data_IF_082492654690
#
_entry.id   IF_082492654690
#
_cell.length_a   1.000
_cell.length_b   1.000
_cell.length_c   1.000
_cell.angle_alpha   90.00
_cell.angle_beta   90.00
_cell.angle_gamma   90.00
#
_symmetry.space_group_name_H-M   'P 1'
#
loop_
_entity.id
_entity.type
_entity.pdbx_description
1 polymer ?
#
# COMPACT_ATOMS: atom_id res chain seq x y z
N UNK A 1 -4.88 13.47 -8.64
CA UNK A 1 -6.06 13.44 -7.17
C UNK A 1 -6.27 11.80 -6.78
N UNK A 2 -7.24 11.17 -7.76
CA UNK A 2 -7.09 9.82 -7.69
C UNK A 2 -7.00 9.07 -6.83
N UNK A 3 -5.50 8.91 -7.94
CA UNK A 3 -4.65 7.47 -7.34
C UNK A 3 -4.64 7.68 -5.70
N UNK A 4 -4.17 8.97 -5.07
CA UNK A 4 -3.58 9.00 -3.60
C UNK A 4 -5.17 9.08 -2.82
N UNK A 5 -6.43 9.51 -3.19
CA UNK A 5 -6.91 8.95 -2.51
C UNK A 5 -7.85 7.45 -2.46
N UNK A 6 -7.81 7.02 -3.69
CA UNK A 6 -7.67 5.55 -4.04
C UNK A 6 -7.04 4.27 -3.14
N UNK A 7 -5.05 4.69 -2.94
CA UNK A 7 -4.43 4.45 -1.59
C UNK A 7 -4.77 4.58 -0.29
N UNK A 8 -5.46 5.44 -0.18
CA UNK A 8 -5.76 5.64 1.24
C UNK A 8 -6.95 4.71 1.61
N UNK A 9 -7.84 4.39 1.04
CA UNK A 9 -8.93 3.89 0.89
C UNK A 9 -8.37 2.29 0.43
N UNK A 10 -7.50 2.03 -0.13
CA UNK A 10 -7.11 0.80 -0.01
C UNK A 10 -6.43 0.11 1.09
N UNK A 11 -5.63 1.08 2.19
CA UNK A 11 -5.22 0.86 2.92
C UNK A 11 -5.81 0.64 3.95
N UNK A 12 -7.28 1.32 4.38
CA UNK A 12 -8.58 1.26 5.04
C UNK A 12 -8.74 0.03 5.02
N UNK A 13 -9.26 -0.20 3.91
CA UNK A 13 -9.54 -1.30 3.81
C UNK A 13 -8.82 -2.98 3.59
N UNK A 14 -8.09 -2.72 3.66
CA UNK A 14 -7.18 -4.28 3.65
C UNK A 14 -6.46 -4.08 5.45
N UNK A 15 -6.82 -2.74 5.92
CA UNK A 15 -6.44 -3.07 7.45
C UNK A 15 -7.64 -3.52 8.17
N UNK A 16 -8.80 -2.69 7.77
CA UNK A 16 -10.12 -3.10 8.54
C UNK A 16 -10.41 -4.98 8.17
N UNK A 17 -10.40 -5.12 6.66
CA UNK A 17 -10.25 -6.66 6.27
C UNK A 17 -9.55 -7.48 7.42
N UNK A 18 -8.37 -7.22 7.32
CA UNK A 18 -7.04 -8.18 8.17
C UNK A 18 -7.20 -7.82 9.81
N UNK A 19 -7.90 -6.63 10.70
CA UNK A 19 -8.04 -6.79 11.85
C UNK A 19 -9.34 -7.45 11.93
N UNK A 20 -10.78 -7.36 10.76
CA UNK A 20 -11.97 -8.03 11.54
C UNK A 20 -11.75 -10.04 11.38
N UNK A 21 -10.52 -9.98 10.56
CA UNK A 21 -10.19 -11.53 10.28
C UNK A 21 -8.63 -11.90 11.59
N UNK A 22 -8.76 -10.93 12.05
CA UNK A 22 -7.91 -11.37 13.48
C UNK A 22 -6.92 -11.75 13.10
N UNK A 23 -5.94 -11.12 11.95
CA UNK A 23 -4.56 -11.40 12.19
C UNK A 23 -3.97 -9.70 12.60
N UNK A 24 -2.81 -9.91 13.24
CA UNK A 24 -2.35 -9.08 13.73
C UNK A 24 -0.77 -7.95 12.50
N UNK A 25 -2.23 -6.77 12.43
CA UNK A 25 -1.96 -5.98 11.06
C UNK A 25 -1.59 -4.89 11.60
N UNK A 26 -0.69 -3.76 11.33
CA UNK A 26 0.00 -2.75 11.47
C UNK A 26 -0.32 -1.57 10.26
N UNK A 27 -0.45 -0.46 10.25
CA UNK A 27 -0.19 0.33 9.57
C UNK A 27 0.99 0.89 9.91
N UNK A 28 2.22 1.24 8.37
CA UNK A 28 3.40 2.01 8.47
C UNK A 28 2.85 3.38 8.11
N UNK A 29 3.43 4.38 8.00
CA UNK A 29 3.63 5.47 7.27
C UNK A 29 5.39 6.35 7.83
N UNK A 30 5.80 6.92 6.80
CA UNK A 30 6.88 7.47 6.97
C UNK A 30 7.08 8.44 8.30
N UNK A 31 5.74 9.67 8.18
CA UNK A 31 5.91 10.06 9.40
C UNK A 31 5.50 9.52 10.64
N UNK A 32 5.03 8.71 10.76
CA UNK A 32 4.17 8.21 12.17
C UNK A 32 4.87 5.99 12.52
N UNK A 33 5.37 5.91 11.22
CA UNK A 33 6.26 4.68 12.01
C UNK A 33 5.32 3.69 12.03
N UNK A 34 5.08 2.30 12.55
CA UNK A 34 4.12 1.44 12.72
C UNK A 34 3.17 1.89 13.85
N UNK A 35 1.76 2.02 13.35
CA UNK A 35 0.75 2.14 14.34
C UNK A 35 -0.31 1.06 14.11
N UNK A 36 -1.12 1.05 15.17
CA UNK A 36 -2.18 -0.34 15.15
C UNK A 36 -3.14 0.63 16.04
N UNK A 37 -4.76 -0.07 15.70
CA UNK A 37 -5.52 0.67 16.50
C UNK A 37 -6.73 1.39 15.13
N UNK A 38 -7.86 0.69 15.70
CA UNK A 38 -8.78 0.65 14.29
C UNK A 38 -9.04 2.89 14.44
N UNK A 39 -8.91 3.59 15.57
CA UNK A 39 -9.06 5.18 15.52
C UNK A 39 -7.48 5.82 14.75
N UNK A 40 -6.85 5.29 15.94
CA UNK A 40 -5.56 5.80 15.44
C UNK A 40 -5.04 5.37 13.84
N UNK A 41 -5.17 4.84 13.26
CA UNK A 41 -4.95 4.34 11.92
C UNK A 41 -6.37 5.42 11.24
N UNK A 42 -7.51 5.60 11.41
CA UNK A 42 -8.02 6.56 10.62
C UNK A 42 -7.70 7.61 10.70
N UNK A 43 -7.45 8.09 12.27
CA UNK A 43 -6.94 9.58 12.36
C UNK A 43 -5.69 9.70 11.71
N UNK A 44 -4.94 8.64 11.52
CA UNK A 44 -3.27 8.81 10.67
C UNK A 44 -4.03 8.63 9.42
N UNK A 45 -4.50 8.19 8.80
CA UNK A 45 -5.42 7.95 7.12
C UNK A 45 -5.74 9.36 6.66
N UNK A 46 -6.38 10.02 7.69
CA UNK A 46 -7.18 10.96 7.33
C UNK A 46 -6.62 12.13 7.12
N UNK A 47 -5.21 12.27 7.73
CA UNK A 47 -3.59 13.19 7.90
C UNK A 47 -2.90 13.25 7.31
N UNK A 48 -2.90 12.03 6.96
CA UNK A 48 -1.43 11.50 5.64
C UNK A 48 -1.45 12.58 4.64
N UNK A 49 -0.46 12.88 3.44
CA UNK A 49 -0.38 13.37 2.55
C UNK A 49 0.99 12.98 1.64
N UNK A 50 0.98 13.20 0.24
CA UNK A 50 1.26 12.73 -0.82
C UNK A 50 2.81 12.87 -0.21
N UNK A 51 3.14 13.64 0.49
CA UNK A 51 4.68 14.38 0.69
C UNK A 51 4.94 14.39 1.82
N UNK A 52 4.69 13.71 2.45
CA UNK A 52 4.90 13.23 3.84
C UNK A 52 6.56 13.34 4.46
N UNK A 53 6.99 14.42 4.89
CA UNK A 53 8.46 14.63 5.53
C UNK A 53 8.86 13.16 6.10
N UNK A 54 10.14 12.30 5.82
CA UNK A 54 10.67 11.40 6.34
C UNK A 54 11.08 11.59 6.91
N UNK A 55 10.38 10.81 8.37
CA UNK A 55 10.96 11.25 9.58
C UNK A 55 12.12 10.30 10.01
N UNK A 56 12.80 9.55 8.88
CA UNK A 56 13.55 8.86 9.27
C UNK A 56 13.56 7.62 9.68
N UNK A 57 12.12 6.94 10.28
CA UNK A 57 11.46 6.11 10.75
C UNK A 57 11.67 4.74 9.03
N UNK A 58 12.79 3.79 9.79
CA UNK A 58 12.89 2.91 8.68
C UNK A 58 11.73 2.07 8.35
N UNK A 59 11.97 1.73 7.27
CA UNK A 59 11.14 0.45 6.11
C UNK A 59 11.48 -0.50 7.39
N UNK A 60 9.93 -1.45 8.17
CA UNK A 60 10.25 -2.34 8.45
C UNK A 60 10.59 -3.74 7.68
N UNK A 61 11.67 -4.43 8.42
CA UNK A 61 12.11 -5.66 7.45
C UNK A 61 11.18 -6.49 7.82
N UNK A 62 9.97 -6.66 8.33
CA UNK A 62 8.89 -7.55 8.10
C UNK A 62 8.08 -7.62 6.54
N UNK A 63 7.88 -8.74 6.11
CA UNK A 63 6.81 -8.35 4.37
C UNK A 63 5.97 -7.58 5.40
N UNK A 64 5.69 -6.91 4.19
CA UNK A 64 4.44 -6.25 4.38
C UNK A 64 3.80 -5.55 2.75
N UNK A 65 2.53 -5.06 2.80
CA UNK A 65 2.12 -4.79 1.41
C UNK A 65 2.20 -2.98 1.24
N UNK A 66 2.91 -3.15 0.32
CA UNK A 66 3.17 -1.71 -0.07
C UNK A 66 2.36 -0.72 -1.16
N UNK A 67 1.68 0.13 -0.84
CA UNK A 67 0.93 0.58 -1.83
C UNK A 67 1.69 1.86 -2.16
N UNK A 68 1.90 2.32 -3.52
CA UNK A 68 3.02 3.55 -4.48
C UNK A 68 2.28 3.55 -5.69
N UNK A 69 2.93 4.82 -5.82
CA UNK A 69 2.41 5.33 -7.48
C UNK A 69 3.68 5.10 -7.98
N UNK A 70 5.22 4.69 -7.40
CA UNK A 70 6.45 5.03 -8.10
C UNK A 70 7.35 2.92 -7.81
N UNK A 71 7.70 2.61 -9.15
CA UNK A 71 7.85 1.46 -9.36
C UNK A 71 9.54 1.14 -8.76
N UNK A 72 10.14 2.52 -8.28
CA UNK A 72 11.72 2.52 -8.12
C UNK A 72 11.67 2.19 -6.55
N UNK A 73 10.84 1.92 -5.84
CA UNK A 73 10.83 1.45 -4.41
C UNK A 73 11.14 -0.38 -4.06
N UNK A 74 10.64 -0.49 -5.35
CA UNK A 74 9.95 -1.70 -5.37
C UNK A 74 11.15 -3.18 -4.79
N UNK A 75 12.05 -2.97 -5.74
CA UNK A 75 13.56 -3.70 -5.48
C UNK A 75 14.16 -4.15 -4.43
N UNK A 76 13.60 -2.59 -2.83
CA UNK A 76 13.91 -2.45 -1.70
C UNK A 76 13.04 -3.11 -0.83
N UNK A 77 12.45 -4.03 -1.26
CA UNK A 77 10.80 -4.31 -0.58
C UNK A 77 11.51 -5.29 0.82
N UNK A 78 11.26 -5.86 1.94
CA UNK A 78 11.52 -7.47 2.15
C UNK A 78 11.02 -8.41 1.72
N UNK A 79 11.68 -9.64 1.80
CA UNK A 79 11.37 -10.84 0.73
C UNK A 79 10.02 -11.46 1.57
N UNK A 80 9.00 -11.90 0.24
CA UNK A 80 8.13 -11.93 0.63
C UNK A 80 6.63 -10.97 1.02
N UNK A 81 7.09 -9.63 0.41
CA UNK A 81 6.03 -8.51 0.59
C UNK A 81 5.33 -8.53 -0.63
N UNK A 82 4.37 -8.23 -0.93
CA UNK A 82 3.19 -7.51 -1.95
C UNK A 82 3.13 -6.15 -2.28
N UNK A 83 3.03 -5.63 -3.13
CA UNK A 83 2.64 -4.12 -4.03
C UNK A 83 1.28 -4.08 -4.31
N UNK A 84 0.79 -2.74 -4.09
CA UNK A 84 -0.17 -1.94 -4.98
C UNK A 84 0.30 -1.06 -5.74
N UNK A 85 0.51 -1.30 -7.19
CA UNK A 85 1.15 0.06 -7.80
C UNK A 85 -0.27 0.53 -8.20
N UNK A 86 -0.31 2.16 -7.95
CA UNK A 86 -1.72 3.01 -8.67
C UNK A 86 -0.48 3.96 -10.06
N UNK A 87 -0.40 3.49 -10.82
CA UNK A 87 0.21 4.17 -11.84
C UNK A 87 0.06 5.47 -12.33
N UNK A 88 1.10 6.37 -12.48
CA UNK A 88 0.78 7.32 -13.06
C UNK A 88 0.64 7.27 -14.91
N UNK A 89 -0.21 8.13 -15.42
CA UNK A 89 -0.32 7.90 -17.22
C UNK A 89 1.17 7.53 -17.62
N UNK A 90 1.39 6.91 -18.25
CA UNK A 90 2.56 6.36 -19.11
C UNK A 90 3.44 5.64 -18.19
N UNK A 91 3.55 5.06 -17.02
CA UNK A 91 4.35 4.51 -16.40
C UNK A 91 4.27 3.03 -16.95
N UNK A 92 5.77 2.96 -17.27
CA UNK A 92 6.58 1.41 -17.91
C UNK A 92 6.19 0.49 -16.54
N UNK A 93 5.35 -0.44 -16.14
CA UNK A 93 5.50 -1.23 -15.31
C UNK A 93 7.02 -2.24 -15.29
N UNK A 94 7.99 -2.15 -14.48
CA UNK A 94 9.30 -3.33 -15.09
C UNK A 94 8.35 -4.72 -14.87
N UNK A 95 9.12 -5.71 -16.20
CA UNK A 95 8.81 -6.41 -16.36
C UNK A 95 9.42 -7.72 -15.24
N UNK A 96 10.63 -7.20 -14.13
CA UNK A 96 10.72 -8.06 -13.31
C UNK A 96 9.71 -8.37 -11.94
N UNK A 97 9.07 -7.02 -12.05
CA UNK A 97 8.06 -7.20 -11.09
C UNK A 97 6.88 -8.06 -10.97
N UNK A 98 6.73 -8.94 -12.13
CA UNK A 98 5.82 -10.11 -12.21
C UNK A 98 6.72 -11.45 -11.38
N UNK A 99 7.81 -11.42 -12.06
CA UNK A 99 9.00 -12.70 -11.55
C UNK A 99 9.45 -12.36 -10.27
N UNK A 100 9.82 -11.61 -9.75
CA UNK A 100 9.92 -11.68 -7.92
C UNK A 100 9.30 -11.36 -6.58
N UNK A 101 8.53 -10.24 -7.03
CA UNK A 101 7.33 -10.10 -6.29
C UNK A 101 5.54 -10.22 -6.07
N UNK A 102 4.83 -10.87 -6.01
CA UNK A 102 3.47 -10.74 -6.20
C UNK A 102 3.04 -9.38 -5.98
N UNK A 103 2.22 -8.73 -6.96
CA UNK A 103 1.45 -7.87 -6.57
C UNK A 103 -0.10 -7.42 -7.51
N UNK A 104 -0.91 -5.98 -6.77
CA UNK A 104 -1.62 -5.84 -7.97
C UNK A 104 -1.53 -4.53 -8.63
N UNK A 105 -1.56 -4.02 -10.05
CA UNK A 105 -1.73 -2.83 -10.40
C UNK A 105 -2.79 -2.68 -10.56
N UNK A 106 -3.47 -1.27 -9.88
CA UNK A 106 -4.73 -0.87 -9.92
C UNK A 106 -5.26 -0.04 -11.46
N UNK A 107 -6.25 -0.35 -12.14
CA UNK A 107 -6.92 0.05 -13.16
C UNK A 107 -7.48 1.41 -12.54
N UNK A 108 -7.38 2.57 -13.33
CA UNK A 108 -8.58 3.55 -12.98
C UNK A 108 -9.85 3.57 -13.25
N UNK A 109 -10.01 2.88 -14.82
CA UNK A 109 -11.22 2.37 -15.48
C UNK A 109 -11.95 1.70 -14.89
N UNK A 110 -11.59 0.63 -13.61
CA UNK A 110 -12.13 -0.04 -12.68
C UNK A 110 -12.18 0.00 -11.22
N UNK A 111 -13.29 -0.24 -10.93
CA UNK A 111 -13.16 0.10 -9.28
C UNK A 111 -12.78 -0.76 -8.53
N UNK A 112 -12.15 0.07 -7.33
CA UNK A 112 -11.20 -0.28 -6.90
C UNK A 112 -11.33 -1.66 -6.09
N UNK A 113 -12.81 -1.59 -5.24
CA UNK A 113 -13.83 -2.66 -4.76
C UNK A 113 -13.38 -3.71 -5.33
N UNK A 114 -13.57 -3.64 -6.72
CA UNK A 114 -13.76 -4.85 -7.67
C UNK A 114 -12.54 -5.71 -7.75
N UNK A 115 -11.49 -4.85 -7.37
CA UNK A 115 -9.98 -5.10 -7.78
C UNK A 115 -9.31 -5.72 -6.68
N UNK A 116 -9.50 -5.25 -5.64
CA UNK A 116 -9.17 -5.57 -4.04
C UNK A 116 -9.83 -6.73 -4.04
N UNK A 117 -11.23 -7.56 -4.27
CA UNK A 117 -12.12 -7.79 -3.99
C UNK A 117 -11.00 -9.55 -4.84
N UNK A 118 -10.56 -9.70 -6.21
CA UNK A 118 -10.20 -10.21 -6.80
C UNK A 118 -8.74 -10.95 -6.31
N UNK A 119 -8.55 -12.23 -5.96
CA UNK A 119 -7.38 -13.10 -5.95
C UNK A 119 -6.35 -12.63 -7.06
N UNK A 120 -5.30 -11.65 -6.80
CA UNK A 120 -4.55 -11.44 -7.62
C UNK A 120 -3.57 -12.72 -8.57
N UNK A 121 -4.17 -12.54 -9.69
CA UNK A 121 -3.49 -13.93 -10.64
C UNK A 121 -2.09 -13.96 -10.65
#
# INVERSE_FOLDING_TARGET
>A
EDNFEQAVIAAASLYFYASRAQLNVKLWTAKTGLINGNRTVLETLAAVTKEEEDKQDKLPTLPLIWLTENTATLDKLPSGSRWLLFPQENVKIPSFLGKTLRGLVINSEISLENQLEKIPQ
#
